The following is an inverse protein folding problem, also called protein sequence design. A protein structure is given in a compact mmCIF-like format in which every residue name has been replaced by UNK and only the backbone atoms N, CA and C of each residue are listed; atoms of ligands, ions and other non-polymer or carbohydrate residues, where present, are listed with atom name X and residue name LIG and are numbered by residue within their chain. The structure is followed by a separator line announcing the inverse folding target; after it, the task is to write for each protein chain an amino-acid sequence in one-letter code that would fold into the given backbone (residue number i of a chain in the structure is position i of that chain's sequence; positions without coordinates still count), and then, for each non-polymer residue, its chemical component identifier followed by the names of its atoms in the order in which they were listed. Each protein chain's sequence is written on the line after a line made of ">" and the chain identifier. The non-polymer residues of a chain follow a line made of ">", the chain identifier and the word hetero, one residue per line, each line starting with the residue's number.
data_IF_660371140314
#
_entry.id   IF_660371140314
#
_cell.length_a   1.000
_cell.length_b   1.000
_cell.length_c   1.000
_cell.angle_alpha   90.00
_cell.angle_beta   90.00
_cell.angle_gamma   90.00
#
_symmetry.space_group_name_H-M   'P 1'
#
loop_
_entity.id
_entity.type
_entity.pdbx_description
1 polymer ?
#
# COMPACT_ATOMS: atom_id res chain seq x y z
N UNK A 1 -4.18 3.08 -29.68
CA UNK A 1 -3.26 2.39 -27.96
C UNK A 1 -4.42 2.32 -27.58
N UNK A 2 -5.54 1.17 -27.27
CA UNK A 2 -6.89 1.19 -26.26
C UNK A 2 -6.45 1.82 -24.84
N UNK A 3 -6.84 2.72 -24.56
CA UNK A 3 -7.29 2.54 -23.20
C UNK A 3 -8.49 1.94 -23.01
N UNK A 4 -7.83 1.13 -21.97
CA UNK A 4 -8.65 0.32 -21.22
C UNK A 4 -9.62 1.01 -20.02
N UNK A 5 -10.64 0.76 -20.18
CA UNK A 5 -11.82 1.56 -19.75
C UNK A 5 -11.33 1.37 -18.34
N UNK A 6 -10.80 2.33 -17.31
CA UNK A 6 -10.84 1.83 -15.71
C UNK A 6 -12.38 1.54 -15.52
N UNK A 7 -12.11 0.39 -14.90
CA UNK A 7 -13.16 0.33 -13.59
C UNK A 7 -12.49 0.20 -12.35
N UNK A 8 -12.97 0.99 -11.54
CA UNK A 8 -12.71 1.30 -10.13
C UNK A 8 -13.05 -0.24 -9.36
N UNK A 9 -11.99 -0.76 -8.94
CA UNK A 9 -12.22 -1.78 -7.74
C UNK A 9 -13.19 -1.27 -6.91
N UNK A 10 -14.65 -2.37 -6.65
CA UNK A 10 -15.15 -2.31 -5.58
C UNK A 10 -14.66 -2.23 -4.37
N UNK A 11 -14.36 -1.15 -3.45
CA UNK A 11 -13.89 -1.26 -2.03
C UNK A 11 -14.24 -2.47 -1.34
N UNK A 12 -13.58 -3.55 -1.11
CA UNK A 12 -13.67 -4.20 -0.09
C UNK A 12 -13.66 -3.82 1.44
N UNK A 13 -14.54 -4.74 2.46
CA UNK A 13 -14.47 -4.38 3.40
C UNK A 13 -13.07 -4.60 4.31
N UNK A 14 -13.00 -3.76 4.79
CA UNK A 14 -11.19 -3.28 5.70
C UNK A 14 -11.29 -4.80 5.92
N UNK A 15 -9.74 -5.13 6.20
CA UNK A 15 -9.01 -6.34 6.40
C UNK A 15 -7.54 -5.97 6.91
N UNK A 16 -6.91 -6.09 8.13
CA UNK A 16 -5.90 -6.15 8.43
C UNK A 16 -5.17 -8.02 8.82
N UNK A 17 -4.08 -7.92 8.36
CA UNK A 17 -3.31 -9.08 8.79
C UNK A 17 -3.15 -9.08 9.82
N UNK A 18 -2.45 -10.36 10.55
CA UNK A 18 -1.92 -10.34 11.90
C UNK A 18 -0.07 -10.08 11.90
N UNK A 19 0.27 -10.08 10.62
CA UNK A 19 1.64 -9.37 10.26
C UNK A 19 1.12 -7.43 10.59
N UNK A 20 0.60 -7.41 9.45
CA UNK A 20 0.58 -6.03 9.53
C UNK A 20 -0.26 -5.45 10.95
N UNK A 21 -0.88 -5.74 11.29
CA UNK A 21 -1.22 -5.25 12.86
C UNK A 21 -0.03 -5.38 13.63
N UNK A 22 0.79 -6.28 13.30
CA UNK A 22 1.70 -6.89 14.35
C UNK A 22 2.82 -5.15 14.14
N UNK A 23 3.21 -4.97 12.94
CA UNK A 23 3.58 -3.35 12.91
C UNK A 23 2.79 -2.41 12.86
N UNK A 24 2.25 -2.27 13.23
CA UNK A 24 1.14 -1.24 13.71
C UNK A 24 1.28 -1.41 15.21
N UNK A 25 1.24 -2.24 16.20
CA UNK A 25 2.16 -2.46 17.29
C UNK A 25 3.05 -2.07 17.43
N UNK A 26 4.46 -2.52 16.97
CA UNK A 26 5.56 -1.75 17.10
C UNK A 26 5.74 -0.71 16.39
N UNK A 27 4.82 0.07 16.13
CA UNK A 27 4.30 1.60 16.41
C UNK A 27 5.49 2.63 15.77
N UNK A 28 6.48 1.87 15.17
CA UNK A 28 8.07 2.48 14.36
C UNK A 28 7.68 3.56 13.18
N UNK A 29 6.05 3.24 12.72
CA UNK A 29 5.82 4.09 11.62
C UNK A 29 4.91 5.38 11.83
N UNK A 30 4.48 4.55 13.08
CA UNK A 30 3.28 6.07 13.57
C UNK A 30 4.53 6.92 14.43
N UNK A 31 5.41 6.70 15.03
CA UNK A 31 6.08 7.26 16.03
C UNK A 31 7.11 8.44 15.08
N UNK A 32 7.41 7.66 13.69
CA UNK A 32 7.95 8.60 12.64
C UNK A 32 6.95 9.89 12.27
N UNK A 33 5.97 9.23 11.54
CA UNK A 33 4.58 10.09 11.22
C UNK A 33 4.47 11.12 12.23
N UNK A 34 4.39 10.59 13.49
CA UNK A 34 3.94 11.85 14.42
C UNK A 34 4.81 13.11 15.09
N UNK A 35 6.31 12.75 14.32
CA UNK A 35 6.48 14.00 14.23
C UNK A 35 6.34 15.27 13.69
N UNK A 36 5.78 14.72 12.58
CA UNK A 36 5.41 15.70 11.23
C UNK A 36 3.34 15.69 11.76
N UNK A 37 2.67 15.10 12.28
CA UNK A 37 1.41 14.87 12.32
C UNK A 37 0.57 14.70 13.78
N UNK A 38 -0.30 14.93 14.00
CA UNK A 38 -1.13 14.76 15.25
C UNK A 38 -1.93 13.65 15.50
N UNK A 39 -2.21 12.83 16.35
CA UNK A 39 -2.98 11.48 16.54
C UNK A 39 -3.98 11.98 15.33
N UNK A 40 -5.00 13.04 15.57
CA UNK A 40 -6.29 12.82 14.63
C UNK A 40 -6.08 12.69 13.10
N UNK A 41 -4.54 13.57 12.87
CA UNK A 41 -4.22 12.82 11.32
C UNK A 41 -4.03 11.81 10.81
N UNK A 42 -3.25 11.11 12.06
CA UNK A 42 -2.73 9.58 11.62
C UNK A 42 -3.97 8.73 11.98
N UNK A 43 -5.27 9.02 12.42
CA UNK A 43 -6.08 8.38 12.69
C UNK A 43 -7.15 8.66 11.82
N UNK A 44 -7.11 9.43 10.64
CA UNK A 44 -8.11 9.71 9.80
C UNK A 44 -8.00 8.79 8.70
N UNK A 45 -9.23 8.17 8.54
CA UNK A 45 -9.54 7.62 7.32
C UNK A 45 -9.25 8.33 5.75
N UNK A 46 -8.49 7.96 5.30
CA UNK A 46 -8.07 8.49 3.97
C UNK A 46 -8.59 7.38 2.91
N UNK A 47 -8.68 6.02 3.10
CA UNK A 47 -9.43 5.45 1.73
C UNK A 47 -11.07 4.91 1.71
N UNK A 48 -11.13 4.59 0.95
CA UNK A 48 -12.48 4.30 0.29
C UNK A 48 -13.12 3.48 1.11
N UNK A 49 -11.96 1.96 1.54
CA UNK A 49 -12.41 0.77 2.17
C UNK A 49 -11.96 0.78 3.81
N UNK A 50 -12.05 2.36 4.46
CA UNK A 50 -11.85 2.13 5.49
C UNK A 50 -10.33 2.32 6.58
N UNK A 51 -9.49 2.29 5.28
CA UNK A 51 -7.89 2.57 5.97
C UNK A 51 -7.30 3.93 6.39
N UNK A 52 -7.02 4.07 7.90
CA UNK A 52 -6.32 5.36 8.05
C UNK A 52 -5.41 5.60 7.43
N UNK A 53 -4.42 7.01 7.74
CA UNK A 53 -2.95 7.58 7.14
C UNK A 53 -2.15 6.40 7.49
N UNK A 54 -1.72 6.38 8.55
CA UNK A 54 -1.00 5.03 9.67
C UNK A 54 -1.17 3.95 8.98
N UNK A 55 -2.48 3.36 9.20
CA UNK A 55 -2.26 2.17 8.40
C UNK A 55 -1.79 1.95 6.70
N UNK A 56 -2.55 3.15 5.98
CA UNK A 56 -1.95 3.11 4.48
C UNK A 56 -0.37 3.24 4.75
N UNK A 57 0.25 3.65 5.44
CA UNK A 57 1.27 4.22 5.24
C UNK A 57 2.50 2.79 6.21
N UNK A 58 1.89 2.65 7.08
CA UNK A 58 2.55 1.50 7.49
C UNK A 58 2.31 -0.22 6.49
N UNK A 59 1.25 -0.01 5.76
CA UNK A 59 1.22 -1.27 4.62
C UNK A 59 2.11 -0.95 3.30
N UNK A 60 2.39 0.42 3.45
CA UNK A 60 2.77 0.68 1.90
C UNK A 60 4.99 0.16 2.56
N UNK A 61 5.41 0.35 3.39
CA UNK A 61 6.46 -0.13 3.93
C UNK A 61 6.77 -1.99 3.34
N UNK A 62 5.73 -2.33 3.45
CA UNK A 62 5.56 -4.26 2.97
C UNK A 62 6.05 -4.08 1.52
N UNK A 63 5.78 -3.26 0.84
CA UNK A 63 6.03 -3.13 -0.15
C UNK A 63 7.11 -1.75 -1.14
N UNK A 64 7.58 -1.12 -0.37
CA UNK A 64 8.49 -0.01 -0.74
C UNK A 64 9.26 0.63 0.30
N UNK A 65 10.33 0.92 0.03
CA UNK A 65 11.16 1.78 1.12
C UNK A 65 10.57 3.55 1.11
N UNK A 66 10.21 3.64 1.98
CA UNK A 66 9.61 5.27 2.45
C UNK A 66 10.80 6.63 1.55
N UNK A 67 11.87 6.28 1.47
CA UNK A 67 12.64 6.40 0.68
C UNK A 67 13.27 6.32 -1.01
N UNK A 68 12.60 5.30 -1.34
CA UNK A 68 12.29 4.70 -2.62
C UNK A 68 10.87 4.62 -3.11
N UNK A 69 10.06 5.78 -2.70
CA UNK A 69 8.28 5.83 -3.21
C UNK A 69 7.94 6.28 -4.01
N UNK A 70 8.98 6.98 -4.72
CA UNK A 70 8.61 7.55 -6.27
C UNK A 70 9.30 6.15 -7.61
N UNK A 71 9.84 5.32 -7.03
CA UNK A 71 10.87 4.30 -7.95
C UNK A 71 9.82 3.08 -7.96
N UNK A 72 9.81 2.70 -9.54
CA UNK A 72 9.04 1.44 -9.53
C UNK A 72 9.06 0.37 -8.29
N UNK A 73 8.31 -0.16 -8.06
CA UNK A 73 7.73 -1.68 -6.90
C UNK A 73 7.48 -2.78 -7.67
N UNK A 74 8.78 -3.24 -6.61
CA UNK A 74 9.27 -4.83 -6.50
C UNK A 74 8.87 -5.77 -5.14
N UNK A 75 8.01 -6.33 -4.86
CA UNK A 75 8.26 -7.15 -3.83
C UNK A 75 7.10 -7.86 -3.63
N UNK A 76 7.51 -9.01 -2.42
CA UNK A 76 6.96 -10.10 -1.95
C UNK A 76 6.26 -9.70 -0.78
N UNK A 77 5.03 -9.94 -0.84
CA UNK A 77 4.07 -10.07 0.55
C UNK A 77 2.81 -11.18 0.42
N UNK A 78 2.46 -11.10 1.84
CA UNK A 78 1.39 -12.28 1.91
C UNK A 78 -0.03 -11.72 1.18
N UNK A 79 -0.59 -13.05 0.68
CA UNK A 79 -2.09 -12.21 -0.35
C UNK A 79 -2.85 -11.59 0.43
N UNK A 80 -3.06 -11.77 2.05
CA UNK A 80 -3.85 -11.35 2.81
C UNK A 80 -3.46 -9.84 3.11
N UNK A 81 -2.36 -9.21 2.73
CA UNK A 81 -2.08 -8.14 2.66
C UNK A 81 -2.06 -7.02 1.55
N UNK A 82 -2.52 -8.17 0.47
CA UNK A 82 -2.61 -7.47 -1.37
C UNK A 82 -3.75 -6.25 -1.07
N UNK A 83 -4.65 -6.28 -0.35
CA UNK A 83 -5.63 -4.96 -1.05
C UNK A 83 -5.75 -3.92 0.15
N UNK A 84 -4.85 -4.20 1.26
CA UNK A 84 -4.39 -3.01 1.76
C UNK A 84 -2.95 -2.09 1.04
N UNK A 85 -1.97 -3.10 0.61
CA UNK A 85 -1.04 -2.76 0.06
C UNK A 85 -1.33 -1.98 -1.23
N UNK A 86 -2.32 -2.57 -2.33
CA UNK A 86 -2.68 -2.09 -3.48
C UNK A 86 -3.55 -1.01 -3.12
N UNK A 87 -4.05 -0.19 -2.07
CA UNK A 87 -4.93 0.72 -1.40
C UNK A 87 -3.61 1.85 -0.99
N UNK A 88 -2.51 1.42 -0.33
CA UNK A 88 -1.70 2.49 0.38
C UNK A 88 -0.67 2.42 -1.54
N UNK A 89 -0.41 1.92 -1.94
CA UNK A 89 0.45 1.83 -3.30
C UNK A 89 -0.46 3.34 -4.11
N UNK A 90 -1.97 3.08 -4.32
CA UNK A 90 -2.30 4.42 -5.42
C UNK A 90 -2.32 4.99 -4.35
N UNK A 91 -2.63 5.44 -2.74
CA UNK A 91 -2.81 6.90 -1.78
C UNK A 91 -1.23 7.10 -2.26
N UNK A 92 -0.07 6.82 -2.13
CA UNK A 92 1.08 7.62 -2.39
C UNK A 92 1.83 7.46 -3.16
N UNK A 93 1.41 6.76 -4.26
CA UNK A 93 2.56 6.65 -5.85
C UNK A 93 0.92 7.35 -6.62
N UNK A 94 -0.48 7.18 -6.59
CA UNK A 94 -0.65 7.30 -7.41
C UNK A 94 -1.27 5.98 -8.22
N UNK A 95 0.10 5.11 -8.47
CA UNK A 95 -0.06 3.45 -9.06
C UNK A 95 -0.58 2.01 -8.54
N UNK A 96 -1.20 1.42 -9.81
CA UNK A 96 -1.72 0.48 -9.61
C UNK A 96 -0.92 -0.68 -9.08
N UNK A 97 -1.35 -1.34 -8.02
CA UNK A 97 -0.69 -2.75 -7.81
C UNK A 97 -0.57 -3.78 -8.27
N UNK A 98 -0.19 -4.78 -8.73
CA UNK A 98 -0.60 -5.48 -9.55
C UNK A 98 0.08 -7.41 -8.73
N UNK A 99 -1.02 -8.00 -9.12
CA UNK A 99 0.11 -9.37 -9.05
C UNK A 99 0.81 -10.20 -10.01
N UNK A 100 1.72 -10.42 -9.64
CA UNK A 100 2.23 -11.03 -11.34
C UNK A 100 2.38 -12.80 -11.20
N UNK A 101 2.02 -13.50 -12.36
CA UNK A 101 1.71 -14.79 -12.05
C UNK A 101 3.24 -15.13 -11.61
N UNK A 102 4.12 -14.79 -10.78
CA UNK A 102 5.18 -15.53 -10.09
C UNK A 102 4.45 -15.57 -8.61
N UNK A 103 4.67 -17.07 -8.59
CA UNK A 103 4.32 -17.17 -7.16
C UNK A 103 5.56 -17.41 -6.32
N UNK A 104 5.94 -16.41 -5.14
CA UNK A 104 6.41 -16.51 -4.48
C UNK A 104 6.92 -17.60 -3.44
N UNK A 105 7.79 -18.12 -3.14
CA UNK A 105 8.27 -19.51 -2.18
C UNK A 105 7.46 -18.80 -0.48
N UNK A 106 7.09 -19.97 0.01
CA UNK A 106 6.22 -19.74 1.02
C UNK A 106 4.97 -18.70 1.30
N UNK A 107 4.02 -19.06 -0.15
CA UNK A 107 2.58 -18.73 0.41
C UNK A 107 2.81 -16.94 0.46
N UNK A 108 3.75 -16.45 -0.29
CA UNK A 108 3.63 -14.85 -0.70
C UNK A 108 3.27 -14.86 -1.82
N UNK A 109 2.77 -13.79 -2.20
CA UNK A 109 2.55 -13.48 -3.60
C UNK A 109 3.66 -12.58 -4.39
N UNK A 110 4.63 -12.14 -5.78
CA UNK A 110 4.99 -11.06 -6.00
C UNK A 110 4.41 -9.96 -6.80
N UNK A 111 4.38 -9.07 -5.89
CA UNK A 111 3.75 -7.93 -6.17
C UNK A 111 4.74 -6.97 -7.46
N UNK A 112 3.86 -6.13 -8.47
CA UNK A 112 4.55 -4.82 -9.13
C UNK A 112 3.70 -3.77 -9.00
N UNK A 113 4.57 -2.46 -9.41
CA UNK A 113 3.60 -1.18 -9.72
C UNK A 113 4.86 -0.47 -10.07
N UNK A 114 4.22 0.82 -11.63
CA UNK A 114 5.40 1.47 -12.04
C UNK A 114 5.71 2.80 -10.98
N UNK A 115 5.28 2.73 -9.76
CA UNK A 115 5.71 4.05 -9.04
C UNK A 115 5.56 5.20 -9.10
N UNK A 116 5.39 6.21 -8.62
CA UNK A 116 4.95 7.56 -9.18
C UNK A 116 5.16 8.42 -10.00
N UNK A 117 6.75 8.14 -10.52
CA UNK A 117 7.36 9.07 -11.71
C UNK A 117 6.45 8.67 -12.96
N UNK A 118 6.12 7.24 -13.35
CA UNK A 118 5.19 6.70 -13.88
C UNK A 118 3.60 7.01 -14.17
N UNK A 119 3.28 7.39 -13.23
CA UNK A 119 1.71 7.74 -12.89
C UNK A 119 1.67 9.33 -13.12
N UNK A 120 2.63 9.70 -12.78
CA UNK A 120 2.58 11.78 -13.18
C UNK A 120 3.02 11.76 -14.55
N UNK A 121 3.93 11.09 -15.01
CA UNK A 121 5.21 11.23 -16.81
C UNK A 121 3.88 10.60 -17.52
N UNK A 122 2.81 10.37 -17.60
CA UNK A 122 1.51 9.70 -18.30
C UNK A 122 0.64 10.65 -18.77
#
# INVERSE_FOLDING_TARGET
>A
MEVTSFKPRKPKPKHISANLQSLLDEGSVKKRLSEHFDDDYLNKVMSASGYTYVELHTAFELIQNPDGWKEPISAEILDEDFDVCAEACVFITGSQLVKTDEVATDGKIKVEADGYYAAIGS
#
